data_IF_878663028384
#
_entry.id   IF_878663028384
#
_cell.length_a   1.000
_cell.length_b   1.000
_cell.length_c   1.000
_cell.angle_alpha   90.00
_cell.angle_beta   90.00
_cell.angle_gamma   90.00
#
_symmetry.space_group_name_H-M   'P 1'
#
loop_
_entity.id
_entity.type
_entity.pdbx_description
1 polymer ?
#
# COMPACT_ATOMS: atom_id res chain seq x y z
N UNK A 1 7.48 5.54 24.65
CA UNK A 1 7.31 5.09 23.11
C UNK A 1 6.34 5.32 22.51
N UNK A 2 6.34 6.23 21.39
CA UNK A 2 5.59 7.08 20.61
C UNK A 2 4.86 5.68 19.78
N UNK A 3 3.49 5.23 19.58
CA UNK A 3 2.71 4.39 18.93
C UNK A 3 3.40 5.35 17.79
N UNK A 4 3.83 4.94 16.36
CA UNK A 4 3.97 5.45 15.32
C UNK A 4 2.85 5.60 15.00
N UNK A 5 1.88 6.12 14.56
CA UNK A 5 0.25 5.70 14.05
C UNK A 5 0.40 6.26 12.21
N UNK A 6 0.50 4.56 11.86
CA UNK A 6 0.87 4.50 10.66
C UNK A 6 -0.80 4.28 10.17
N UNK A 7 -0.76 5.52 9.64
CA UNK A 7 -2.39 5.50 8.59
C UNK A 7 -2.82 4.61 8.28
N UNK A 8 -4.10 4.66 8.00
CA UNK A 8 -4.31 3.13 7.19
C UNK A 8 -4.80 3.45 6.06
N UNK A 9 -4.77 2.30 5.14
CA UNK A 9 -4.78 3.14 3.40
C UNK A 9 -5.48 3.81 3.07
N UNK A 10 -6.93 3.96 3.70
CA UNK A 10 -7.79 5.07 3.16
C UNK A 10 -7.65 6.25 4.12
N UNK A 11 -6.86 6.91 4.76
CA UNK A 11 -6.26 7.81 5.07
C UNK A 11 -5.58 8.26 4.37
N UNK A 12 -4.36 7.38 3.97
CA UNK A 12 -3.47 7.65 3.11
C UNK A 12 -3.38 8.12 1.49
N UNK A 13 -4.88 7.72 1.07
CA UNK A 13 -5.54 7.31 0.07
C UNK A 13 -5.80 8.90 -0.48
N UNK A 14 -6.76 9.35 1.22
CA UNK A 14 -7.71 10.80 1.51
C UNK A 14 -6.58 11.94 1.92
N UNK A 15 -5.00 11.48 2.00
CA UNK A 15 -3.83 12.43 2.18
C UNK A 15 -3.36 12.80 0.69
N UNK A 16 -3.48 11.56 -0.13
CA UNK A 16 -2.90 11.89 -1.64
C UNK A 16 -3.78 12.50 -2.58
N UNK A 17 -4.95 12.49 -2.05
CA UNK A 17 -6.22 13.27 -2.79
C UNK A 17 -6.23 14.79 -2.20
N UNK A 18 -6.30 14.94 -1.06
CA UNK A 18 -6.16 16.39 -0.33
C UNK A 18 -5.02 17.27 -0.21
N UNK A 19 -4.17 16.83 -0.26
CA UNK A 19 -2.78 17.26 -0.04
C UNK A 19 -1.81 17.63 -0.78
N UNK A 20 -1.29 16.03 -1.78
CA UNK A 20 -0.60 16.04 -2.92
C UNK A 20 -1.00 16.31 -4.32
N UNK A 21 -2.24 15.66 -4.41
CA UNK A 21 -2.68 16.06 -5.63
C UNK A 21 -2.52 17.12 -6.30
N UNK A 22 -2.54 18.80 -5.48
CA UNK A 22 -2.77 19.73 -6.02
C UNK A 22 -1.06 20.44 -5.13
N UNK A 23 -0.11 21.06 -6.44
CA UNK A 23 1.16 21.08 -5.79
C UNK A 23 0.91 22.38 -5.31
N UNK A 24 1.39 22.16 -3.76
CA UNK A 24 1.78 23.40 -3.17
C UNK A 24 0.69 23.58 -1.66
N UNK A 25 -0.14 22.17 -1.94
CA UNK A 25 -1.10 21.93 -0.45
C UNK A 25 -0.22 21.81 0.65
N UNK A 26 0.98 20.68 0.35
CA UNK A 26 1.03 19.87 2.16
C UNK A 26 2.88 19.94 2.12
N UNK A 27 3.47 20.97 1.22
CA UNK A 27 5.23 21.06 1.92
C UNK A 27 5.24 22.55 1.34
N UNK A 28 5.80 23.12 2.68
CA UNK A 28 6.67 24.28 2.66
C UNK A 28 7.82 23.63 1.45
N UNK A 29 8.06 23.62 0.29
CA UNK A 29 8.68 23.12 -0.97
C UNK A 29 9.92 24.44 -0.57
N UNK A 30 11.40 23.94 -0.08
CA UNK A 30 12.27 24.94 -0.47
C UNK A 30 12.46 25.26 -1.65
N UNK A 31 12.86 27.20 -1.68
CA UNK A 31 12.46 27.48 -3.35
C UNK A 31 13.52 26.58 -4.04
N UNK A 32 12.61 26.07 -5.05
CA UNK A 32 13.20 25.71 -6.20
C UNK A 32 12.28 26.84 -7.33
N UNK A 33 13.87 27.33 -7.77
CA UNK A 33 13.70 28.26 -8.95
C UNK A 33 12.49 28.08 -9.76
N UNK A 34 11.77 29.73 -10.01
CA UNK A 34 10.71 29.54 -10.91
C UNK A 34 11.07 29.18 -12.28
N UNK A 35 10.29 27.93 -12.27
CA UNK A 35 10.28 27.62 -14.30
C UNK A 35 9.23 28.15 -14.65
N UNK A 36 9.62 28.94 -15.95
CA UNK A 36 8.57 29.47 -16.71
C UNK A 36 7.14 28.68 -16.92
N UNK A 37 7.32 27.47 -16.80
CA UNK A 37 5.85 26.80 -18.05
C UNK A 37 4.75 26.93 -16.62
N UNK A 38 3.79 26.77 -17.61
CA UNK A 38 2.72 26.88 -16.67
C UNK A 38 2.39 25.71 -16.24
N UNK A 39 2.41 25.23 -14.55
CA UNK A 39 2.66 24.28 -14.26
C UNK A 39 1.06 23.68 -14.41
N UNK A 40 1.50 22.17 -14.77
CA UNK A 40 -0.19 21.48 -14.53
C UNK A 40 -0.76 21.66 -13.04
N UNK A 41 -1.63 22.08 -12.83
CA UNK A 41 -2.38 22.46 -11.52
C UNK A 41 -2.51 21.16 -10.82
N UNK A 42 -2.40 20.09 -11.52
CA UNK A 42 -2.61 18.73 -10.92
C UNK A 42 -1.22 17.79 -11.25
N UNK A 43 -0.69 16.79 -9.77
CA UNK A 43 0.23 15.91 -9.97
C UNK A 43 -0.05 14.95 -10.62
N UNK A 44 0.08 14.54 -12.01
CA UNK A 44 -0.34 13.65 -13.04
C UNK A 44 0.05 12.49 -12.45
N UNK A 45 1.45 11.97 -12.16
CA UNK A 45 1.71 11.16 -11.25
C UNK A 45 1.12 10.59 -9.66
N UNK A 46 0.38 11.36 -9.13
CA UNK A 46 -0.22 10.96 -7.52
C UNK A 46 -1.72 10.69 -8.35
N UNK A 47 -2.18 11.51 -9.44
CA UNK A 47 -3.72 11.03 -10.30
C UNK A 47 -3.90 9.68 -10.35
N UNK A 48 -2.82 9.34 -11.20
CA UNK A 48 -2.79 8.27 -12.12
C UNK A 48 -2.52 7.30 -11.39
N UNK A 49 -1.65 6.86 -9.85
CA UNK A 49 -1.93 6.32 -9.10
C UNK A 49 -2.79 6.04 -8.08
N UNK A 50 -3.52 6.86 -7.55
CA UNK A 50 -4.88 7.02 -7.33
C UNK A 50 -6.35 5.99 -7.92
N UNK A 51 -6.05 6.49 -9.00
CA UNK A 51 -6.73 5.84 -10.37
C UNK A 51 -6.44 4.37 -10.74
N UNK A 52 -5.60 4.29 -10.45
CA UNK A 52 -4.91 2.68 -10.84
C UNK A 52 -5.51 1.96 -9.50
N UNK A 53 -5.09 2.50 -7.99
CA UNK A 53 -5.77 1.80 -6.78
C UNK A 53 -6.82 1.62 -6.68
N UNK A 54 -7.89 2.39 -7.48
CA UNK A 54 -9.17 2.39 -7.31
C UNK A 54 -9.68 1.28 -8.14
N UNK A 55 -8.87 2.04 -9.40
CA UNK A 55 -9.30 0.30 -10.41
C UNK A 55 -9.10 -0.51 -10.31
N UNK A 56 -7.83 -1.34 -9.44
CA UNK A 56 -7.40 -2.31 -8.96
C UNK A 56 -8.25 -3.06 -8.11
N UNK A 57 -8.93 -2.18 -7.15
CA UNK A 57 -10.14 -2.59 -6.19
C UNK A 57 -11.21 -3.22 -6.74
N UNK A 58 -11.69 -2.34 -7.70
CA UNK A 58 -13.30 -2.77 -8.20
C UNK A 58 -12.99 -3.97 -8.97
N UNK A 59 -11.45 -3.94 -9.83
CA UNK A 59 -11.59 -5.23 -10.74
C UNK A 59 -10.92 -6.52 -9.67
N UNK A 60 -10.50 -6.35 -8.44
CA UNK A 60 -10.53 -7.48 -7.17
C UNK A 60 -12.10 -7.74 -6.82
N UNK A 61 -12.42 -6.63 -6.32
CA UNK A 61 -14.25 -7.40 -6.33
C UNK A 61 -14.64 -7.95 -6.95
N UNK A 62 -14.88 -7.67 -8.53
CA UNK A 62 -15.17 -7.93 -9.63
C UNK A 62 -14.66 -9.41 -9.78
N UNK A 63 -13.60 -9.82 -9.12
CA UNK A 63 -13.40 -10.93 -9.60
C UNK A 63 -13.19 -12.10 -8.54
N UNK A 64 -13.36 -11.78 -7.23
CA UNK A 64 -14.26 -12.30 -6.01
C UNK A 64 -15.71 -13.21 -6.19
N UNK A 65 -16.36 -12.11 -6.89
CA UNK A 65 -17.68 -11.94 -6.15
C UNK A 65 -18.39 -12.87 -6.97
N UNK A 66 -17.68 -13.74 -8.16
CA UNK A 66 -18.10 -14.73 -9.17
C UNK A 66 -19.73 -14.54 -9.25
N UNK A 67 -20.21 -14.45 -10.41
CA UNK A 67 -21.42 -14.03 -11.36
C UNK A 67 -22.86 -13.74 -9.82
N UNK A 68 -22.55 -13.39 -8.90
CA UNK A 68 -23.88 -13.07 -7.69
C UNK A 68 -24.33 -12.06 -7.90
N UNK A 69 -24.94 -11.45 -8.61
CA UNK A 69 -25.42 -10.20 -8.50
C UNK A 69 -25.88 -9.78 -7.30
N UNK A 70 -26.39 -8.09 -7.02
CA UNK A 70 -25.78 -7.25 -7.84
C UNK A 70 -24.64 -6.57 -6.93
N UNK A 71 -23.60 -6.29 -7.64
CA UNK A 71 -22.28 -5.11 -6.45
C UNK A 71 -23.12 -3.81 -6.56
N UNK A 72 -23.03 -3.50 -5.15
CA UNK A 72 -23.52 -1.91 -5.05
C UNK A 72 -22.34 -1.53 -5.76
N UNK A 73 -22.72 -0.20 -6.16
CA UNK A 73 -21.91 0.80 -7.58
C UNK A 73 -20.60 0.93 -6.35
N UNK A 74 -19.74 1.24 -7.42
CA UNK A 74 -18.49 1.97 -6.00
C UNK A 74 -18.60 3.26 -5.74
N UNK A 75 -17.91 2.73 -4.84
CA UNK A 75 -18.32 5.23 -4.12
C UNK A 75 -17.37 5.78 -4.72
N UNK A 76 -18.69 7.27 -5.18
CA UNK A 76 -17.91 8.33 -5.55
C UNK A 76 -16.30 8.53 -5.23
N UNK A 77 -16.25 8.52 -3.59
CA UNK A 77 -15.24 9.08 -3.30
C UNK A 77 -13.77 7.82 -2.85
N UNK A 78 -12.81 8.20 -3.34
CA UNK A 78 -11.21 7.22 -3.50
C UNK A 78 -11.35 6.08 -2.30
N UNK A 79 -11.25 7.72 -0.89
CA UNK A 79 -10.84 7.14 0.34
C UNK A 79 -11.99 5.91 1.04
N UNK A 80 -13.30 5.55 -0.04
CA UNK A 80 -14.12 5.01 1.26
C UNK A 80 -14.00 3.60 -0.42
N UNK A 81 -13.43 3.62 -0.97
CA UNK A 81 -13.21 2.19 -1.82
C UNK A 81 -13.15 0.82 -1.15
N UNK A 82 -11.97 1.60 -0.26
CA UNK A 82 -11.32 0.10 0.58
C UNK A 82 -12.55 -0.44 1.52
N UNK A 83 -13.36 0.43 2.04
CA UNK A 83 -14.64 -0.13 3.08
C UNK A 83 -15.42 -0.55 2.46
N UNK A 84 -15.93 -0.23 1.06
CA UNK A 84 -16.77 -0.59 0.36
C UNK A 84 -16.33 -2.21 -0.17
N UNK A 85 -15.20 -2.43 -0.69
CA UNK A 85 -14.38 -3.76 -0.63
C UNK A 85 -14.76 -4.80 0.44
N UNK A 86 -14.23 -4.22 1.03
CA UNK A 86 -14.82 -5.01 2.55
C UNK A 86 -16.22 -5.29 2.76
N UNK A 87 -17.13 -4.56 2.42
CA UNK A 87 -18.25 -5.03 2.90
C UNK A 87 -19.09 -5.76 1.59
N UNK A 88 -18.30 -5.80 0.31
CA UNK A 88 -18.88 -6.67 -0.54
C UNK A 88 -18.15 -7.86 -0.66
N UNK A 89 -17.46 -7.95 0.21
CA UNK A 89 -16.10 -9.38 0.10
C UNK A 89 -16.64 -10.00 1.75
N UNK A 90 -16.86 -9.79 2.58
CA UNK A 90 -17.33 -10.25 4.33
C UNK A 90 -17.49 -11.64 4.11
N UNK A 91 -18.63 -11.97 3.13
CA UNK A 91 -19.40 -13.17 2.78
C UNK A 91 -18.08 -14.29 2.14
N UNK A 92 -17.29 -14.03 2.09
CA UNK A 92 -16.17 -14.93 1.42
C UNK A 92 -15.66 -15.21 2.36
N UNK A 93 -15.01 -16.78 2.02
CA UNK A 93 -13.97 -17.67 2.73
C UNK A 93 -12.53 -16.61 3.27
N UNK A 94 -12.43 -17.14 4.40
CA UNK A 94 -10.78 -16.39 5.18
C UNK A 94 -9.92 -16.77 4.32
N UNK A 95 -9.69 -17.10 2.82
CA UNK A 95 -8.61 -17.27 1.84
C UNK A 95 -8.58 -16.42 0.94
N UNK A 96 -10.16 -15.72 0.55
CA UNK A 96 -10.32 -14.83 -0.16
C UNK A 96 -9.83 -13.67 0.68
N UNK A 97 -10.86 -13.92 2.11
CA UNK A 97 -10.63 -12.10 2.89
C UNK A 97 -9.37 -12.09 3.07
N UNK A 98 -8.07 -13.07 3.26
CA UNK A 98 -7.14 -12.76 3.85
C UNK A 98 -6.15 -12.23 2.34
N UNK A 99 -6.65 -12.78 0.96
CA UNK A 99 -5.96 -12.13 -0.22
C UNK A 99 -6.73 -10.41 -0.41
N UNK A 100 -7.89 -10.14 -0.19
CA UNK A 100 -8.51 -9.15 -0.40
C UNK A 100 -7.67 -7.94 0.72
N UNK A 101 -7.19 -8.67 2.01
CA UNK A 101 -6.45 -7.78 3.26
C UNK A 101 -5.15 -7.60 2.78
N UNK A 102 -4.54 -8.58 1.88
CA UNK A 102 -3.10 -8.42 1.15
C UNK A 102 -3.09 -7.13 0.22
N UNK A 103 -3.90 -7.36 -0.49
CA UNK A 103 -3.79 -6.14 -1.52
C UNK A 103 -3.96 -4.99 -0.70
N UNK A 104 -5.42 -4.39 -0.24
CA UNK A 104 -5.53 -3.24 1.27
C UNK A 104 -4.05 -2.99 1.39
N UNK A 105 -3.08 -3.83 2.29
CA UNK A 105 -2.44 -3.50 2.98
C UNK A 105 -1.12 -2.94 2.12
N UNK A 106 -1.18 -4.02 0.51
CA UNK A 106 0.12 -3.26 -0.14
C UNK A 106 0.48 -2.15 -0.68
N UNK A 107 -1.26 -1.73 -1.37
CA UNK A 107 -1.51 -0.29 -1.29
C UNK A 107 -1.46 1.37 -0.52
N UNK A 108 -1.50 0.70 0.48
CA UNK A 108 -1.07 1.34 1.56
C UNK A 108 0.82 2.02 1.82
N UNK A 109 1.04 0.78 1.20
CA UNK A 109 2.58 0.40 1.99
C UNK A 109 2.79 1.50 -0.03
N UNK A 110 2.28 1.38 -0.89
CA UNK A 110 2.62 1.88 -1.94
C UNK A 110 2.06 3.56 -1.77
N UNK A 111 0.81 3.85 -1.28
CA UNK A 111 0.29 5.31 -0.92
C UNK A 111 1.70 6.10 0.09
N UNK A 112 1.87 5.09 0.92
CA UNK A 112 3.72 5.41 1.61
C UNK A 112 4.41 6.10 0.71
N UNK A 113 4.96 5.43 -0.02
CA UNK A 113 6.05 5.33 -0.96
C UNK A 113 5.78 6.77 -1.50
N UNK A 114 4.66 6.66 -2.62
CA UNK A 114 4.20 7.68 -2.91
C UNK A 114 4.50 9.16 -2.36
N UNK A 115 3.82 9.04 -1.30
CA UNK A 115 4.10 10.11 -0.16
C UNK A 115 5.29 10.82 0.58
N UNK A 116 6.31 9.55 0.11
CA UNK A 116 7.73 9.82 0.27
C UNK A 116 8.25 9.16 1.55
N UNK A 117 7.16 8.83 2.15
CA UNK A 117 7.11 7.41 3.60
C UNK A 117 7.80 6.24 3.41
N UNK A 118 9.49 6.52 3.07
CA UNK A 118 10.07 4.99 3.09
C UNK A 118 9.83 4.35 3.99
N UNK A 119 9.68 5.38 5.44
CA UNK A 119 9.88 4.65 6.77
C UNK A 119 8.84 3.40 6.90
N UNK A 120 8.05 3.10 6.30
CA UNK A 120 6.46 2.22 6.62
C UNK A 120 6.52 0.99 5.93
N UNK A 121 8.03 0.49 5.34
CA UNK A 121 8.80 -0.56 5.29
C UNK A 121 9.33 -1.26 6.21
N UNK A 122 10.01 -0.51 7.05
CA UNK A 122 10.67 -0.71 8.33
C UNK A 122 10.00 -1.73 9.37
N UNK A 123 8.77 -1.50 9.81
CA UNK A 123 8.47 -1.96 10.62
C UNK A 123 7.70 -3.40 10.26
N UNK A 124 8.42 -3.86 9.17
CA UNK A 124 8.18 -5.37 8.58
C UNK A 124 9.23 -5.83 9.13
N UNK A 125 9.21 -7.63 9.41
CA UNK A 125 10.30 -8.38 9.66
C UNK A 125 10.35 -8.85 7.93
N UNK A 126 11.83 -9.01 7.52
CA UNK A 126 12.07 -10.26 6.57
C UNK A 126 11.30 -11.18 6.50
N UNK A 127 10.47 -11.79 5.16
CA UNK A 127 10.00 -13.13 5.46
C UNK A 127 11.08 -14.25 5.15
N UNK A 128 11.93 -13.83 4.70
CA UNK A 128 13.16 -15.05 5.01
C UNK A 128 13.66 -15.59 6.47
N UNK A 129 14.43 -14.19 6.71
CA UNK A 129 15.22 -14.03 8.23
C UNK A 129 14.93 -13.98 9.71
N UNK A 130 13.41 -13.70 9.30
CA UNK A 130 12.45 -12.43 10.65
C UNK A 130 13.17 -11.96 11.10
N UNK A 131 14.39 -10.90 10.47
CA UNK A 131 15.37 -9.43 11.19
C UNK A 131 14.36 -8.41 10.65
N UNK A 132 14.59 -7.55 11.62
CA UNK A 132 13.99 -5.89 10.99
C UNK A 132 15.17 -5.36 10.33
N UNK A 133 14.70 -4.44 9.70
CA UNK A 133 15.53 -4.37 8.53
C UNK A 133 15.56 -4.08 6.90
N UNK A 134 14.49 -4.16 6.82
CA UNK A 134 13.89 -3.80 5.36
C UNK A 134 14.12 -2.17 5.09
N UNK A 135 14.51 -2.40 3.78
CA UNK A 135 14.32 -0.66 2.96
C UNK A 135 13.69 -0.79 1.49
N UNK A 136 13.18 -0.02 1.61
CA UNK A 136 12.86 0.79 0.43
C UNK A 136 13.84 0.91 -1.02
N UNK A 137 14.56 0.20 -1.97
CA UNK A 137 14.87 0.24 -3.20
C UNK A 137 14.34 1.03 -3.90
N UNK A 138 14.38 2.43 -4.44
CA UNK A 138 13.72 3.51 -5.26
C UNK A 138 14.24 3.04 -6.78
N UNK A 139 15.05 2.27 -7.18
CA UNK A 139 15.68 2.31 -8.44
C UNK A 139 14.95 1.12 -9.39
N UNK A 140 15.30 -0.19 -8.01
CA UNK A 140 14.68 -1.19 -8.55
C UNK A 140 12.79 -1.56 -7.82
N UNK A 141 11.98 -0.42 -7.42
CA UNK A 141 10.93 -0.61 -6.82
C UNK A 141 10.99 -1.82 -6.03
N UNK A 142 11.92 -2.24 -5.11
CA UNK A 142 11.97 -3.70 -4.62
C UNK A 142 12.08 -3.38 -3.06
N UNK A 143 11.64 -3.92 -1.95
CA UNK A 143 11.95 -4.15 -0.72
C UNK A 143 13.22 -4.59 -0.45
N UNK A 144 14.84 -4.44 -0.06
CA UNK A 144 15.63 -5.15 0.12
C UNK A 144 16.03 -5.57 1.75
N UNK A 145 16.37 -6.40 2.10
CA UNK A 145 17.01 -6.88 3.68
C UNK A 145 18.08 -6.75 4.05
N UNK A 146 18.36 -5.92 5.00
CA UNK A 146 19.79 -5.50 5.19
C UNK A 146 20.43 -6.10 6.00
N UNK A 147 20.11 -7.37 6.55
CA UNK A 147 20.83 -8.56 6.92
C UNK A 147 21.61 -9.16 5.44
N UNK A 148 23.53 -9.07 6.21
CA UNK A 148 24.11 -9.81 5.40
C UNK A 148 24.09 -11.21 5.23
N UNK A 149 23.70 -11.67 6.30
CA UNK A 149 23.20 -13.24 6.41
C UNK A 149 21.85 -13.59 5.40
N UNK A 150 21.07 -12.94 5.32
CA UNK A 150 20.20 -13.39 4.39
C UNK A 150 20.03 -12.61 3.01
N UNK A 151 20.79 -13.63 1.89
CA UNK A 151 21.37 -13.73 0.70
C UNK A 151 20.52 -14.78 0.03
N UNK A 152 20.58 -14.77 -1.08
CA UNK A 152 20.10 -15.90 -1.87
C UNK A 152 21.07 -16.75 -2.45
N UNK A 153 20.86 -17.65 -3.36
CA UNK A 153 21.95 -18.50 -3.19
C UNK A 153 23.05 -17.96 -4.21
N UNK A 154 22.93 -16.89 -5.04
CA UNK A 154 24.13 -15.94 -5.59
C UNK A 154 24.92 -15.24 -4.59
N UNK A 155 24.52 -15.02 -3.44
CA UNK A 155 25.33 -14.30 -2.39
C UNK A 155 24.77 -12.91 -2.29
N UNK A 156 23.56 -12.75 -3.52
CA UNK A 156 22.73 -10.94 -3.43
C UNK A 156 21.95 -11.00 -2.07
N UNK A 157 21.60 -10.12 -1.71
CA UNK A 157 20.64 -9.65 -0.61
C UNK A 157 19.23 -9.44 -1.14
N UNK A 158 18.29 -10.67 -0.52
CA UNK A 158 17.30 -10.85 -0.37
C UNK A 158 16.35 -9.74 -0.96
N UNK A 159 15.75 -9.91 -2.14
CA UNK A 159 14.53 -8.84 -2.42
C UNK A 159 13.07 -9.36 -2.32
N UNK A 160 12.38 -8.38 -2.25
CA UNK A 160 10.75 -8.75 -1.79
C UNK A 160 10.06 -7.56 -2.47
N UNK A 161 8.71 -8.30 -3.54
CA UNK A 161 7.97 -7.05 -3.79
C UNK A 161 6.71 -6.53 -2.57
N UNK A 162 6.45 -5.48 -2.69
CA UNK A 162 5.38 -4.89 -1.69
C UNK A 162 4.48 -6.16 -1.86
N UNK A 163 3.99 -6.58 -2.27
CA UNK A 163 3.29 -7.81 -2.30
C UNK A 163 3.09 -8.84 -1.25
N UNK A 164 4.30 -9.22 -1.87
CA UNK A 164 4.76 -9.99 -0.62
C UNK A 164 5.03 -9.67 0.84
N UNK A 165 6.00 -8.55 1.14
CA UNK A 165 5.80 -7.59 2.28
C UNK A 165 4.40 -8.37 2.76
N UNK A 166 3.35 -7.59 1.73
CA UNK A 166 2.02 -7.66 2.77
C UNK A 166 1.29 -8.89 2.90
N UNK A 167 1.38 -9.82 1.89
CA UNK A 167 1.14 -10.91 1.99
C UNK A 167 1.74 -11.87 3.07
N UNK A 168 2.77 -11.79 3.70
CA UNK A 168 3.51 -12.17 4.77
C UNK A 168 3.11 -11.53 6.06
N UNK A 169 3.07 -10.12 6.10
CA UNK A 169 2.21 -9.39 7.12
C UNK A 169 1.07 -9.51 7.40
N UNK A 170 -0.50 -9.83 6.86
CA UNK A 170 -1.48 -10.46 6.49
C UNK A 170 -1.18 -12.18 7.40
N UNK A 171 -0.80 -12.79 6.92
CA UNK A 171 -0.60 -14.34 7.29
C UNK A 171 0.28 -13.85 8.75
N UNK A 172 0.59 -13.59 9.15
CA UNK A 172 1.38 -13.53 10.59
C UNK A 172 0.51 -12.54 11.58
N UNK A 173 -0.45 -11.55 11.21
CA UNK A 173 -1.71 -11.02 11.89
C UNK A 173 -2.37 -12.17 11.87
N UNK A 174 -3.12 -13.16 10.73
CA UNK A 174 -3.95 -13.78 11.32
C UNK A 174 -2.94 -15.28 11.82
N UNK A 175 -2.28 -15.50 11.59
CA UNK A 175 -1.34 -16.32 12.55
C UNK A 175 -1.13 -16.40 13.88
N UNK A 176 -1.44 -15.23 14.69
CA UNK A 176 -1.27 -14.69 15.67
C UNK A 176 -2.50 -14.69 16.62
N UNK A 177 -3.62 -14.08 15.46
CA UNK A 177 -5.25 -14.13 15.96
C UNK A 177 -5.55 -15.64 16.50
N UNK A 178 -5.16 -16.35 15.49
CA UNK A 178 -6.17 -17.79 15.59
C UNK A 178 -5.00 -18.65 17.05
N UNK A 179 -3.92 -18.05 17.32
CA UNK A 179 -3.52 -18.75 18.42
C UNK A 179 -3.60 -18.41 19.42
N UNK A 180 -3.97 -16.88 19.59
CA UNK A 180 -4.57 -16.03 20.93
C UNK A 180 -6.37 -16.77 21.80
N UNK A 181 -7.15 -17.47 20.55
CA UNK A 181 -8.71 -17.72 20.39
C UNK A 181 -8.51 -19.48 21.37
#
# INVERSE_FOLDING_TARGET
MSSGDTLNPAERLRLLQDEYLVPGAGHRAERVSRSTEPGTPIRLAVYDHMRESVGEVVALATSMCDDRAPFTPPPAKAADVYQWLVEETDHLDARRQQARDAVIYRQGLEHAIVMGDLLAIRPHPCPSCATWGLVWNRDRETVVCLNRRCADDDGQLTTWTLAQIAENHIARRNGRAARAT
#
